data_IF_198161315504
#
_entry.id   IF_198161315504
#
_cell.length_a   1.000
_cell.length_b   1.000
_cell.length_c   1.000
_cell.angle_alpha   90.00
_cell.angle_beta   90.00
_cell.angle_gamma   90.00
#
_symmetry.space_group_name_H-M   'P 1'
#
loop_
_entity.id
_entity.type
_entity.pdbx_description
1 polymer ?
#
# COMPACT_ATOMS: atom_id res chain seq x y z
N UNK A 1 3.29 13.47 -1.56
CA UNK A 1 3.15 12.40 -1.37
C UNK A 1 2.08 11.72 -0.90
N UNK A 2 2.71 10.39 -1.34
CA UNK A 2 1.55 9.25 -1.47
C UNK A 2 0.95 9.12 0.21
N UNK A 3 -0.25 7.98 0.09
CA UNK A 3 -0.24 7.42 1.64
C UNK A 3 -0.66 5.65 1.31
N UNK A 4 -0.82 5.14 2.24
CA UNK A 4 -1.05 3.63 2.09
C UNK A 4 -2.13 3.17 3.64
N UNK A 5 -2.69 2.42 3.38
CA UNK A 5 -3.76 1.99 4.36
C UNK A 5 -3.76 0.73 4.26
N UNK A 6 -3.23 -0.36 5.86
CA UNK A 6 -3.57 -1.88 5.68
C UNK A 6 -4.56 -1.68 6.67
N UNK A 7 -5.40 -2.66 6.26
CA UNK A 7 -6.52 -2.80 7.24
C UNK A 7 -7.20 -4.53 7.67
N UNK A 8 -7.41 -4.79 8.92
CA UNK A 8 -8.12 -6.07 9.38
C UNK A 8 -8.69 -6.05 10.04
N UNK A 9 -9.83 -6.72 9.94
CA UNK A 9 -11.19 -6.38 10.77
C UNK A 9 -12.49 -6.47 9.86
N UNK A 10 -13.85 -6.72 11.09
CA UNK A 10 -14.94 -6.09 10.37
C UNK A 10 -14.66 -4.82 9.98
N UNK A 11 -15.94 -4.71 8.53
CA UNK A 11 -16.08 -3.64 7.92
C UNK A 11 -16.65 -2.46 8.70
N UNK A 12 -16.00 -1.54 9.21
CA UNK A 12 -16.48 0.04 9.81
C UNK A 12 -16.43 0.70 9.09
N UNK A 13 -17.27 1.12 8.09
CA UNK A 13 -17.90 2.15 7.08
C UNK A 13 -17.24 3.30 7.88
N UNK A 14 -17.95 3.70 9.25
CA UNK A 14 -17.64 5.34 9.25
C UNK A 14 -15.77 5.40 9.74
N UNK A 15 -15.19 4.33 10.28
CA UNK A 15 -13.53 4.17 10.43
C UNK A 15 -13.29 4.16 9.27
N UNK A 16 -13.11 3.03 8.33
CA UNK A 16 -12.35 3.29 6.87
C UNK A 16 -12.69 4.69 6.06
N UNK A 17 -14.10 5.91 6.52
CA UNK A 17 -14.23 6.52 5.70
C UNK A 17 -13.48 7.80 5.75
N UNK A 18 -13.09 7.54 7.53
CA UNK A 18 -12.34 8.77 8.22
C UNK A 18 -10.79 8.29 7.56
N UNK A 19 -10.73 7.37 7.57
CA UNK A 19 -9.05 6.87 7.35
C UNK A 19 -8.50 7.15 6.04
N UNK A 20 -10.43 7.37 5.15
CA UNK A 20 -10.12 7.53 3.80
C UNK A 20 -9.64 9.22 3.73
N UNK A 21 -10.71 9.83 3.89
CA UNK A 21 -10.61 11.38 4.16
C UNK A 21 -9.33 11.99 4.53
N UNK A 22 -8.49 11.33 5.46
CA UNK A 22 -7.60 12.31 6.27
C UNK A 22 -6.60 11.47 5.19
N UNK A 23 -6.39 10.13 4.60
CA UNK A 23 -5.24 9.76 3.85
C UNK A 23 -5.31 10.37 2.15
N UNK A 24 -6.34 10.83 1.55
CA UNK A 24 -6.67 11.72 0.60
C UNK A 24 -5.90 12.93 0.31
N UNK A 25 -5.58 13.70 1.56
CA UNK A 25 -5.11 15.03 1.71
C UNK A 25 -3.60 14.82 1.22
N UNK A 26 -3.26 13.63 1.48
CA UNK A 26 -1.12 13.26 0.84
C UNK A 26 -1.41 12.77 -0.88
N UNK A 27 -2.82 12.02 -1.39
CA UNK A 27 -2.70 11.78 -2.41
C UNK A 27 -4.26 11.90 -2.82
N UNK A 28 -4.20 12.40 -4.57
CA UNK A 28 -5.52 12.99 -4.84
C UNK A 28 -5.82 12.67 -6.52
N UNK A 29 -4.61 12.01 -6.85
CA UNK A 29 -4.40 11.71 -8.50
C UNK A 29 -5.14 10.20 -8.67
N UNK A 30 -5.17 9.48 -8.23
CA UNK A 30 -5.62 8.06 -8.01
C UNK A 30 -5.64 7.18 -6.77
N UNK A 31 -6.54 6.78 -7.14
CA UNK A 31 -6.92 5.46 -5.92
C UNK A 31 -6.83 4.34 -5.81
N UNK A 32 -6.72 3.26 -4.77
CA UNK A 32 -6.54 1.95 -5.65
C UNK A 32 -6.78 1.14 -4.12
N UNK A 33 -7.43 -0.56 -4.05
CA UNK A 33 -7.18 -1.08 -3.13
C UNK A 33 -7.05 -2.24 -3.55
N UNK A 34 -6.73 -3.45 -2.85
CA UNK A 34 -7.20 -4.72 -3.14
C UNK A 34 -7.22 -5.32 -2.34
N UNK A 35 -7.84 -6.38 -2.13
CA UNK A 35 -8.64 -6.91 -0.69
C UNK A 35 -9.05 -8.95 -1.51
N UNK A 36 -8.98 -9.22 -0.77
CA UNK A 36 -8.84 -11.19 -0.64
C UNK A 36 -10.81 -11.02 -0.66
N UNK A 37 -10.73 -12.09 -2.18
CA UNK A 37 -11.70 -12.77 -2.28
C UNK A 37 -11.87 -14.08 -3.08
N UNK A 38 -12.53 -15.05 -2.27
CA UNK A 38 -12.68 -16.35 -3.17
C UNK A 38 -11.21 -16.85 -3.29
N UNK A 39 -10.23 -16.53 -2.27
CA UNK A 39 -8.71 -17.59 -2.35
C UNK A 39 -7.94 -16.62 -3.44
N UNK A 40 -8.38 -15.13 -4.03
CA UNK A 40 -7.41 -14.74 -4.70
C UNK A 40 -7.46 -13.57 -4.09
N UNK A 41 -6.61 -12.75 -4.46
CA UNK A 41 -6.32 -11.27 -4.47
C UNK A 41 -7.30 -10.35 -5.51
N UNK A 42 -7.76 -9.60 -5.33
CA UNK A 42 -8.65 -8.84 -6.57
C UNK A 42 -7.76 -7.32 -6.42
N UNK A 43 -7.76 -6.69 -7.63
CA UNK A 43 -7.08 -5.57 -7.12
C UNK A 43 -7.94 -4.23 -8.23
N UNK A 44 -8.59 -3.56 -7.37
CA UNK A 44 -9.31 -2.27 -8.05
C UNK A 44 -8.90 -0.87 -8.20
N UNK A 45 -8.64 -0.36 -8.76
CA UNK A 45 -7.94 1.14 -9.27
C UNK A 45 -8.67 2.31 -10.05
N UNK A 46 -8.88 3.66 -9.72
CA UNK A 46 -9.39 4.70 -9.78
C UNK A 46 -9.09 5.95 -9.51
N UNK A 47 -9.44 6.51 -10.49
CA UNK A 47 -8.93 7.93 -11.34
C UNK A 47 -9.50 9.15 -10.49
N UNK A 48 -11.29 8.97 -9.71
CA UNK A 48 -11.83 9.45 -8.38
C UNK A 48 -11.77 9.10 -7.58
N UNK A 49 -12.46 9.91 -6.40
CA UNK A 49 -12.48 9.15 -4.91
C UNK A 49 -13.85 8.63 -4.87
N UNK A 50 -14.58 9.13 -5.54
CA UNK A 50 -16.66 9.04 -5.12
C UNK A 50 -16.25 7.20 -5.69
N UNK A 51 -15.84 7.12 -6.90
CA UNK A 51 -15.67 5.44 -7.17
C UNK A 51 -14.98 4.83 -6.47
N UNK A 52 -13.99 4.81 -6.10
CA UNK A 52 -13.30 4.74 -5.64
C UNK A 52 -13.91 4.04 -3.91
N UNK A 53 -14.61 4.94 -2.96
CA UNK A 53 -15.22 4.82 -1.87
C UNK A 53 -16.96 3.98 -2.06
N UNK A 54 -17.29 4.20 -3.34
CA UNK A 54 -18.94 3.42 -3.70
C UNK A 54 -18.17 1.88 -4.14
N UNK A 55 -17.06 1.44 -4.22
CA UNK A 55 -16.76 0.04 -4.55
C UNK A 55 -16.14 -0.46 -3.47
N UNK A 56 -15.51 0.07 -2.78
CA UNK A 56 -15.23 -0.29 -1.51
C UNK A 56 -16.14 -0.66 -0.27
N UNK A 57 -17.17 0.38 -0.02
CA UNK A 57 -18.42 0.42 0.74
C UNK A 57 -19.59 -0.73 -0.38
N UNK A 58 -19.61 -1.09 -1.69
CA UNK A 58 -20.20 -1.98 -2.17
C UNK A 58 -19.23 -3.90 -1.57
N UNK A 59 -17.83 -4.10 -1.87
CA UNK A 59 -17.34 -4.85 -1.59
C UNK A 59 -16.89 -5.61 -0.35
N UNK A 60 -17.24 -4.39 0.69
CA UNK A 60 -17.13 -4.55 2.49
C UNK A 60 -15.72 -5.40 2.88
N UNK A 61 -14.94 -4.71 2.17
CA UNK A 61 -13.34 -6.21 2.37
C UNK A 61 -13.18 -6.10 4.04
N UNK A 62 -12.84 -7.36 4.50
CA UNK A 62 -12.50 -7.74 6.22
C UNK A 62 -11.36 -7.59 5.94
N UNK A 63 -9.88 -7.66 5.31
CA UNK A 63 -8.85 -7.25 4.89
C UNK A 63 -8.51 -6.96 3.53
N UNK A 64 -8.08 -5.79 3.29
CA UNK A 64 -7.44 -4.67 2.53
C UNK A 64 -6.61 -3.94 2.64
N UNK A 65 -5.61 -3.50 1.31
CA UNK A 65 -4.79 -2.51 1.27
C UNK A 65 -5.32 -1.58 0.38
N UNK A 66 -4.88 -0.56 0.86
CA UNK A 66 -5.19 0.93 -0.10
C UNK A 66 -4.48 1.87 -0.41
N UNK A 67 -4.42 2.57 -1.29
CA UNK A 67 -3.19 3.40 -1.86
C UNK A 67 -3.90 4.72 -2.35
N UNK A 68 -3.19 5.84 -1.77
CA UNK A 68 -3.40 7.34 -2.43
C UNK A 68 -2.78 7.53 -3.26
N UNK A 69 -2.49 7.81 -4.46
CA UNK A 69 -1.03 8.61 -5.25
C UNK A 69 -0.88 9.96 -5.48
N UNK A 70 -0.02 10.51 -4.96
CA UNK A 70 0.24 11.92 -5.41
C UNK A 70 1.27 11.75 -6.25
N UNK A 71 1.02 11.65 -7.89
CA UNK A 71 1.79 11.74 -8.81
C UNK A 71 3.06 12.50 -8.87
N UNK A 72 4.15 12.39 -8.96
CA UNK A 72 5.51 13.01 -8.83
C UNK A 72 6.05 12.49 -10.32
N UNK A 73 5.64 11.08 -11.05
CA UNK A 73 5.88 10.36 -11.61
C UNK A 73 5.61 9.53 -12.67
N UNK A 74 5.66 9.47 -13.48
CA UNK A 74 4.63 8.50 -14.52
C UNK A 74 3.22 9.24 -14.74
N UNK A 75 2.28 9.14 -15.90
CA UNK A 75 0.89 9.21 -15.45
C UNK A 75 -0.14 8.42 -15.01
N UNK A 76 -0.66 9.22 -14.06
CA UNK A 76 -1.75 8.70 -13.26
C UNK A 76 -2.60 8.02 -13.98
N UNK A 77 -3.00 8.97 -15.00
CA UNK A 77 -4.25 8.37 -16.27
C UNK A 77 -3.85 6.75 -16.60
N UNK A 78 -2.93 6.53 -16.52
CA UNK A 78 -2.82 5.09 -17.08
C UNK A 78 -2.71 4.60 -15.83
N UNK A 79 -3.56 3.06 -15.67
CA UNK A 79 -3.68 2.57 -14.37
C UNK A 79 -2.68 1.71 -14.14
N UNK A 80 -1.74 0.52 -14.44
CA UNK A 80 -0.80 0.45 -14.82
C UNK A 80 0.45 0.99 -13.77
N UNK A 81 0.90 2.18 -14.22
CA UNK A 81 1.38 3.28 -12.99
C UNK A 81 1.00 3.45 -11.87
N UNK A 82 -0.24 2.91 -11.61
CA UNK A 82 -1.20 3.35 -9.99
C UNK A 82 -0.92 1.69 -9.06
N UNK A 83 -1.32 2.44 -8.20
CA UNK A 83 -0.96 1.21 -6.85
C UNK A 83 -2.66 1.09 -6.26
N UNK A 84 -2.67 -0.12 -5.48
CA UNK A 84 -1.86 -1.11 -5.51
C UNK A 84 -1.36 -1.97 -6.43
N UNK A 85 0.25 -2.29 -6.53
CA UNK A 85 0.48 -3.36 -7.87
C UNK A 85 0.41 -4.94 -7.74
N UNK A 86 -0.28 -5.63 -8.38
CA UNK A 86 -0.47 -6.75 -8.06
C UNK A 86 0.48 -7.65 -9.34
N UNK A 87 1.06 -9.39 -8.20
CA UNK A 87 1.50 -10.29 -9.27
C UNK A 87 1.00 -11.43 -8.55
N UNK A 88 0.03 -12.02 -9.50
CA UNK A 88 -0.49 -13.84 -8.79
C UNK A 88 -1.68 -13.57 -7.95
N UNK A 89 -1.35 -13.84 -6.74
CA UNK A 89 -1.83 -13.34 -5.36
C UNK A 89 -1.01 -12.65 -4.26
N UNK A 90 -0.70 -11.54 -4.28
CA UNK A 90 0.12 -11.15 -3.71
C UNK A 90 -0.16 -9.71 -4.83
N UNK A 91 -0.91 -8.70 -3.72
CA UNK A 91 -0.24 -7.25 -3.58
C UNK A 91 0.12 -6.16 -3.00
N UNK A 92 0.84 -5.28 -3.27
CA UNK A 92 1.65 -4.28 -2.70
C UNK A 92 1.23 -2.88 -2.84
N UNK A 93 1.19 -1.98 -2.34
CA UNK A 93 0.78 -0.71 -1.83
C UNK A 93 1.91 -0.26 -0.53
N UNK A 94 2.76 1.42 -1.53
CA UNK A 94 3.76 1.44 -1.05
C UNK A 94 4.21 3.19 -1.20
N UNK A 95 4.90 3.63 -0.37
CA UNK A 95 5.55 4.98 -0.84
C UNK A 95 6.93 4.97 -0.18
N UNK A 96 7.72 5.54 -1.54
CA UNK A 96 8.81 5.39 -1.48
C UNK A 96 9.50 5.26 -3.06
N UNK A 97 10.54 5.68 -3.32
CA UNK A 97 11.49 5.15 -4.40
C UNK A 97 12.27 3.97 -4.30
N UNK A 98 12.20 3.16 -5.11
CA UNK A 98 13.17 1.53 -5.32
C UNK A 98 13.69 1.65 -6.00
N UNK A 99 13.78 2.51 -7.26
CA UNK A 99 14.72 2.90 -8.18
C UNK A 99 14.52 3.82 -9.28
N UNK A 100 15.51 4.73 -9.50
CA UNK A 100 15.32 5.82 -10.68
C UNK A 100 15.45 5.15 -12.17
N UNK A 101 15.64 4.65 -12.02
CA UNK A 101 16.13 3.55 -13.64
C UNK A 101 15.19 3.10 -14.27
N UNK A 102 15.16 2.88 -15.89
CA UNK A 102 13.88 2.49 -16.68
C UNK A 102 13.96 0.93 -16.17
N UNK A 103 12.28 1.01 -16.76
CA UNK A 103 12.46 -0.85 -16.78
C UNK A 103 13.64 -1.34 -17.36
N UNK A 104 13.70 -1.09 -17.89
CA UNK A 104 15.20 -2.63 -18.98
C UNK A 104 16.02 -2.79 -18.54
N UNK A 105 16.52 -1.07 -17.37
CA UNK A 105 18.01 -1.30 -16.80
C UNK A 105 17.97 -1.71 -15.58
N UNK A 106 16.40 -1.67 -14.35
CA UNK A 106 15.85 -2.89 -13.50
C UNK A 106 16.37 -4.10 -14.05
N UNK A 107 15.57 -4.67 -15.16
CA UNK A 107 15.41 -5.77 -15.51
C UNK A 107 16.83 -6.55 -15.78
N UNK A 108 17.29 -5.61 -16.45
CA UNK A 108 19.18 -6.20 -16.66
C UNK A 108 19.90 -6.39 -15.37
N UNK A 109 19.16 -5.58 -14.46
CA UNK A 109 20.45 -5.50 -13.25
C UNK A 109 20.30 -6.42 -12.20
N UNK A 110 18.89 -6.79 -12.33
CA UNK A 110 18.29 -7.50 -10.95
C UNK A 110 17.76 -9.14 -11.34
N UNK A 111 18.40 -9.19 -13.30
CA UNK A 111 17.76 -10.58 -13.97
C UNK A 111 16.18 -10.97 -12.96
N UNK A 112 15.59 -10.18 -13.75
CA UNK A 112 14.43 -10.07 -13.60
C UNK A 112 13.50 -9.60 -14.53
N UNK A 113 12.33 -10.29 -14.87
CA UNK A 113 11.28 -9.21 -16.02
C UNK A 113 9.93 -8.91 -15.10
N UNK A 114 9.92 -7.68 -14.82
CA UNK A 114 8.80 -6.89 -14.07
C UNK A 114 7.73 -6.54 -15.15
N UNK A 115 6.50 -6.77 -14.15
CA UNK A 115 4.90 -6.93 -15.49
C UNK A 115 4.67 -5.28 -15.77
N UNK A 116 5.06 -4.43 -15.03
CA UNK A 116 5.20 -2.86 -15.60
C UNK A 116 6.23 -1.77 -15.85
N UNK A 117 5.71 -0.79 -15.48
CA UNK A 117 6.75 0.31 -15.53
C UNK A 117 6.94 1.09 -14.08
N UNK A 118 6.04 0.55 -13.29
CA UNK A 118 6.20 1.15 -11.65
C UNK A 118 7.30 0.47 -11.43
N UNK A 119 8.36 0.98 -10.99
CA UNK A 119 9.72 0.54 -9.77
C UNK A 119 9.46 -0.04 -8.92
N UNK A 120 8.01 -0.10 -8.32
CA UNK A 120 7.27 -1.13 -7.12
C UNK A 120 7.07 -2.65 -7.74
N UNK A 121 7.04 -2.96 -8.76
CA UNK A 121 7.37 -4.74 -9.06
C UNK A 121 8.27 -4.94 -8.84
N UNK A 122 9.40 -4.16 -8.78
CA UNK A 122 10.71 -4.98 -7.77
C UNK A 122 10.59 -4.93 -6.27
N UNK A 123 10.17 -4.33 -5.97
CA UNK A 123 9.68 -4.10 -4.84
C UNK A 123 8.53 -5.50 -4.26
N UNK A 124 7.86 -5.80 -5.16
CA UNK A 124 6.44 -6.62 -4.85
C UNK A 124 7.53 -8.00 -5.21
N UNK A 125 8.28 -8.24 -5.87
CA UNK A 125 8.98 -9.34 -6.22
C UNK A 125 10.01 -9.63 -4.77
N UNK A 126 10.98 -8.66 -4.62
CA UNK A 126 12.00 -8.99 -3.50
C UNK A 126 11.69 -8.55 -2.21
N UNK A 127 10.14 -8.32 -1.89
CA UNK A 127 10.44 -7.96 -0.55
C UNK A 127 10.48 -8.62 0.80
N UNK A 128 10.72 -10.00 0.78
CA UNK A 128 11.31 -10.61 1.44
C UNK A 128 12.46 -10.88 1.62
N UNK A 129 13.11 -10.22 0.70
CA UNK A 129 14.91 -10.39 0.43
C UNK A 129 15.12 -9.30 1.15
N UNK A 130 15.80 -9.77 2.14
CA UNK A 130 16.31 -9.09 3.43
C UNK A 130 17.68 -8.17 2.36
N UNK A 131 18.22 -8.23 1.99
CA UNK A 131 19.55 -8.41 1.25
C UNK A 131 19.18 -6.79 0.76
N UNK A 132 18.38 -7.37 -0.31
CA UNK A 132 17.72 -6.12 -0.91
C UNK A 132 17.00 -5.18 -0.48
N UNK A 133 15.72 -5.14 0.57
CA UNK A 133 15.50 -4.11 1.65
C UNK A 133 16.41 -3.04 1.98
N UNK A 134 17.22 -3.83 2.26
CA UNK A 134 18.29 -2.99 3.58
C UNK A 134 19.44 -1.97 2.51
N UNK A 135 19.11 -2.47 0.99
CA UNK A 135 20.22 -1.22 0.20
C UNK A 135 19.72 0.33 0.63
N UNK A 136 20.90 0.94 1.15
CA UNK A 136 21.02 2.47 1.07
C UNK A 136 20.32 2.98 -0.01
N UNK A 137 20.22 2.83 -1.64
CA UNK A 137 19.50 3.98 -2.01
C UNK A 137 18.15 3.68 -2.09
N UNK A 138 17.62 2.20 -1.50
CA UNK A 138 16.25 2.06 -1.42
C UNK A 138 15.29 2.69 -0.67
N UNK A 139 14.19 3.69 -0.43
CA UNK A 139 13.31 3.96 0.40
C UNK A 139 12.10 3.94 0.41
N UNK A 140 11.45 3.09 1.38
CA UNK A 140 9.84 2.67 1.13
C UNK A 140 9.33 2.38 2.72
N UNK A 141 8.26 2.58 2.44
CA UNK A 141 7.06 2.06 3.72
C UNK A 141 5.69 1.26 2.83
N UNK A 142 5.57 -0.13 3.03
CA UNK A 142 4.65 -0.67 2.23
C UNK A 142 3.41 -1.49 3.14
N UNK A 143 2.09 -1.41 2.23
CA UNK A 143 1.30 -2.52 2.86
C UNK A 143 1.38 -3.24 2.12
N UNK A 144 1.12 -5.12 2.40
CA UNK A 144 0.91 -5.82 1.03
C UNK A 144 -0.21 -6.88 1.67
N UNK A 145 -0.72 -7.67 0.49
CA UNK A 145 -1.70 -8.50 0.61
C UNK A 145 -1.18 -9.72 0.35
N UNK A 146 -1.16 -11.16 0.92
CA UNK A 146 -0.54 -12.24 0.45
C UNK A 146 -1.59 -13.40 1.08
N UNK A 147 -1.94 -14.54 0.94
CA UNK A 147 -2.20 -15.78 1.40
C UNK A 147 -3.34 -14.84 2.51
N UNK A 148 -4.32 -14.07 1.98
CA UNK A 148 -5.49 -13.40 3.15
C UNK A 148 -5.12 -13.04 4.03
N UNK A 149 -3.48 -12.41 4.14
CA UNK A 149 -3.01 -12.15 4.91
C UNK A 149 -2.41 -10.50 4.58
N UNK A 150 -2.98 -9.14 5.97
CA UNK A 150 -2.21 -8.12 5.31
C UNK A 150 -1.13 -7.85 5.91
N UNK A 151 0.24 -7.81 5.40
CA UNK A 151 1.95 -7.35 6.33
C UNK A 151 2.16 -6.07 5.79
N UNK A 152 2.95 -5.92 6.38
CA UNK A 152 3.35 -4.36 6.27
C UNK A 152 4.76 -4.60 6.38
N UNK A 153 5.79 -3.82 6.01
CA UNK A 153 7.05 -3.57 5.95
C UNK A 153 7.71 -1.77 5.42
N UNK A 154 8.77 -1.49 6.34
CA UNK A 154 9.04 -0.36 5.88
C UNK A 154 10.81 -0.55 6.09
N UNK A 155 12.00 0.10 5.12
CA UNK A 155 12.53 0.76 5.93
C UNK A 155 13.14 1.92 7.02
N UNK A 156 14.37 2.03 7.09
CA UNK A 156 14.08 2.86 8.06
C UNK A 156 13.94 4.46 7.96
N UNK A 157 13.78 5.27 6.50
CA UNK A 157 14.02 6.47 5.78
C UNK A 157 12.28 6.96 5.95
N UNK A 158 11.63 5.87 5.69
CA UNK A 158 9.80 6.01 5.56
C UNK A 158 8.94 5.84 6.97
N UNK A 159 8.09 6.60 7.21
CA UNK A 159 7.02 5.93 8.51
C UNK A 159 6.34 5.26 7.61
N UNK A 160 5.88 4.27 8.76
CA UNK A 160 4.71 3.71 8.66
C UNK A 160 4.47 3.16 10.11
N UNK A 161 2.68 2.79 10.32
CA UNK A 161 2.13 3.23 11.66
C UNK A 161 1.01 2.25 11.74
N UNK A 162 1.12 1.49 13.07
CA UNK A 162 0.17 0.73 13.49
C UNK A 162 -0.58 0.67 14.98
N UNK A 163 -1.81 0.45 14.60
CA UNK A 163 -2.75 0.50 15.59
C UNK A 163 -3.61 -0.42 15.51
N UNK A 164 -3.84 -1.05 17.18
CA UNK A 164 -4.73 -1.92 16.71
C UNK A 164 -6.43 -1.17 17.96
N UNK A 165 -7.48 -1.50 17.29
CA UNK A 165 -8.70 -0.83 18.03
C UNK A 165 -9.28 -2.54 18.84
N UNK A 166 -10.44 -2.10 18.77
CA UNK A 166 -11.61 -3.26 20.13
C UNK A 166 -11.86 -4.29 18.48
N UNK A 167 -11.88 -3.77 17.30
CA UNK A 167 -12.89 -4.41 15.89
C UNK A 167 -11.48 -4.46 14.59
N UNK A 168 -10.79 -4.05 14.76
CA UNK A 168 -9.68 -3.72 13.39
C UNK A 168 -8.44 -3.30 13.74
N UNK A 169 -7.03 -3.75 13.38
CA UNK A 169 -5.95 -3.83 13.01
C UNK A 169 -5.07 -3.04 11.79
N UNK A 170 -4.76 -1.74 12.07
CA UNK A 170 -4.75 -0.59 10.72
C UNK A 170 -3.50 -0.32 11.01
N UNK A 171 -2.68 -0.47 9.56
CA UNK A 171 -1.14 0.08 9.73
C UNK A 171 -1.59 1.46 7.96
N UNK A 172 -1.02 2.48 9.04
CA UNK A 172 -1.28 4.02 7.94
C UNK A 172 -0.06 4.78 7.72
N UNK A 173 0.68 5.07 6.75
CA UNK A 173 1.27 6.31 6.18
C UNK A 173 1.84 7.00 7.44
N UNK A 174 0.85 7.45 8.21
CA UNK A 174 1.96 8.59 9.12
C UNK A 174 0.59 8.60 10.51
N UNK A 175 1.07 8.89 11.43
CA UNK A 175 0.59 8.66 13.13
C UNK A 175 -0.81 10.12 12.62
N UNK A 176 -0.53 11.03 11.83
CA UNK A 176 -1.93 12.00 11.66
C UNK A 176 -2.99 11.54 11.10
N UNK A 177 -2.52 10.19 10.27
CA UNK A 177 -3.97 9.48 9.61
C UNK A 177 -4.73 8.78 10.57
N UNK A 178 -4.23 8.32 11.32
CA UNK A 178 -4.44 7.56 12.37
C UNK A 178 -5.33 8.53 13.94
N UNK A 179 -5.17 9.45 14.47
CA UNK A 179 -4.95 10.37 15.22
C UNK A 179 -6.24 11.06 14.78
N UNK A 180 -6.21 11.78 13.60
CA UNK A 180 -7.80 12.85 13.10
C UNK A 180 -8.82 11.46 12.72
N UNK A 181 -8.35 9.90 12.45
CA UNK A 181 -9.88 9.47 12.32
C UNK A 181 -10.23 8.78 13.74
N UNK A 182 -9.56 9.49 14.93
CA UNK A 182 -9.91 8.81 16.32
C UNK A 182 -9.27 7.65 16.95
N UNK A 183 -8.37 7.58 16.18
CA UNK A 183 -7.11 6.34 16.92
C UNK A 183 -5.90 7.05 17.46
N UNK A 184 -5.71 7.08 18.82
CA UNK A 184 -5.09 7.45 19.36
C UNK A 184 -3.59 6.60 19.66
N UNK A 185 -3.77 5.81 20.40
CA UNK A 185 -2.88 4.62 20.66
C UNK A 185 -2.50 4.09 19.25
N UNK A 186 -1.48 4.88 18.88
CA UNK A 186 -0.49 3.88 17.85
C UNK A 186 1.09 4.04 17.65
N UNK A 187 1.74 2.98 17.14
CA UNK A 187 2.56 3.30 17.42
C UNK A 187 3.61 2.88 15.37
N UNK A 188 4.76 3.92 15.61
CA UNK A 188 5.23 3.39 14.66
C UNK A 188 6.10 1.73 14.39
N UNK A 189 6.02 1.17 13.30
CA UNK A 189 6.72 -0.07 13.29
C UNK A 189 8.32 -0.31 12.97
N UNK A 190 8.72 -1.17 13.37
CA UNK A 190 10.09 -1.56 13.37
C UNK A 190 10.34 -1.69 11.88
N UNK A 191 11.81 -0.91 11.67
CA UNK A 191 12.28 -1.09 10.21
C UNK A 191 12.91 -2.49 9.55
N UNK A 192 12.70 -2.88 8.83
CA UNK A 192 13.13 -3.99 8.20
C UNK A 192 12.98 -5.09 8.90
N UNK A 193 11.52 -5.08 9.25
CA UNK A 193 10.59 -6.60 10.21
C UNK A 193 9.35 -6.32 9.34
N UNK A 194 8.79 -7.83 8.52
CA UNK A 194 7.81 -8.06 8.28
C UNK A 194 6.67 -8.38 9.41
N UNK A 195 5.40 -7.22 9.32
CA UNK A 195 4.57 -7.60 10.44
C UNK A 195 3.26 -8.18 9.69
N UNK A 196 2.91 -9.43 9.72
CA UNK A 196 2.15 -9.47 9.52
C UNK A 196 0.51 -9.66 10.67
N UNK A 197 -0.47 -9.92 9.84
CA UNK A 197 -1.76 -9.74 10.48
C UNK A 197 -2.80 -10.58 10.02
#
# INVERSE_FOLDING_TARGET
>A
MCAVIGYTGEYNQALIGRLFDNSKIRGIHSFGYSFYCDETVVTKKFLDFKGFQESIESDKPRKFIAHFRYSTSGDFKDQENNQPLQAGNVALAFNGVISQKSKGEIELEYDTELFGDNDGYLLLEKYADQTFIRKPAITFAAVGLKDGKVFALRNSKRPLWYAETSGAKIYASTRDILNRSGIQDCYKIESIKIHEQ
#
